data_IF_965876469023
#
_entry.id   IF_965876469023
#
_cell.length_a   1.000
_cell.length_b   1.000
_cell.length_c   1.000
_cell.angle_alpha   90.00
_cell.angle_beta   90.00
_cell.angle_gamma   90.00
#
_symmetry.space_group_name_H-M   'P 1'
#
loop_
_entity.id
_entity.type
_entity.pdbx_description
1 polymer ?
#
# COMPACT_ATOMS: atom_id res chain seq x y z
N UNK A 1 4.46 -3.50 10.99
CA UNK A 1 4.15 -2.47 10.53
C UNK A 1 3.52 -1.38 11.00
N UNK A 2 1.97 -1.62 10.54
CA UNK A 2 0.90 -1.49 11.45
C UNK A 2 1.09 -1.34 12.89
N UNK A 3 0.98 -2.46 13.38
CA UNK A 3 0.95 -2.60 14.86
C UNK A 3 2.18 -2.01 15.64
N UNK A 4 3.44 -2.27 14.59
CA UNK A 4 4.59 -1.50 15.57
C UNK A 4 4.70 -0.14 15.84
N UNK A 5 4.02 0.87 14.83
CA UNK A 5 3.27 1.83 14.59
C UNK A 5 2.85 2.11 16.00
N UNK A 6 1.55 1.42 15.70
CA UNK A 6 0.59 1.51 17.00
C UNK A 6 1.22 1.44 18.48
N UNK A 7 2.16 0.80 18.57
CA UNK A 7 2.76 0.36 19.90
C UNK A 7 3.97 1.47 20.19
N UNK A 8 4.41 1.63 19.76
CA UNK A 8 5.23 3.24 19.47
C UNK A 8 4.59 4.29 19.40
N UNK A 9 3.06 4.94 18.89
CA UNK A 9 2.86 6.41 19.06
C UNK A 9 1.50 6.19 18.96
N UNK A 10 0.82 4.92 19.55
CA UNK A 10 -0.52 4.97 20.05
C UNK A 10 -1.87 5.57 18.70
N UNK A 11 -1.56 5.43 17.52
CA UNK A 11 -1.90 6.67 16.49
C UNK A 11 -1.23 6.74 14.95
N UNK A 12 -2.57 6.27 14.30
CA UNK A 12 -1.70 6.88 12.39
C UNK A 12 -2.74 7.93 11.87
N UNK A 13 -2.42 8.90 11.56
CA UNK A 13 -2.93 9.77 11.24
C UNK A 13 -2.27 9.95 9.07
N UNK A 14 -1.76 9.22 9.07
CA UNK A 14 -1.18 9.32 7.59
C UNK A 14 -1.01 8.20 7.06
N UNK A 15 -1.77 7.67 6.09
CA UNK A 15 -0.94 6.37 5.38
C UNK A 15 -0.45 6.84 4.26
N UNK A 16 0.76 6.54 3.88
CA UNK A 16 1.33 6.86 2.52
C UNK A 16 1.81 5.69 1.52
N UNK A 17 0.35 5.34 0.61
CA UNK A 17 0.92 3.83 -0.34
C UNK A 17 1.77 4.54 -1.54
N UNK A 18 3.29 4.42 -1.25
CA UNK A 18 4.49 4.68 -2.18
C UNK A 18 5.23 3.29 -2.64
N UNK A 19 4.65 2.16 -2.12
CA UNK A 19 5.49 1.01 -2.65
C UNK A 19 5.12 0.66 -3.98
N UNK A 20 6.05 1.08 -4.83
CA UNK A 20 6.05 0.74 -6.21
C UNK A 20 7.26 0.14 -6.81
N UNK A 21 6.82 -0.76 -8.00
CA UNK A 21 7.69 -1.50 -8.86
C UNK A 21 7.65 -0.97 -10.22
N UNK A 22 8.35 -0.52 -11.62
CA UNK A 22 8.08 -0.57 -12.70
C UNK A 22 8.66 -1.21 -13.71
N UNK A 23 7.94 -1.94 -14.66
CA UNK A 23 8.63 -2.89 -15.72
C UNK A 23 8.46 -1.95 -17.02
N UNK A 24 9.27 -1.79 -17.71
CA UNK A 24 9.45 -1.07 -19.33
C UNK A 24 9.57 -2.37 -20.12
N UNK A 25 9.24 -1.83 -21.13
CA UNK A 25 8.82 -2.83 -22.59
C UNK A 25 7.79 -2.35 -23.36
N UNK A 26 8.25 -2.45 -24.73
CA UNK A 26 6.77 -3.41 -25.39
C UNK A 26 5.95 -3.81 -24.92
N UNK A 27 4.24 -3.41 -24.71
CA UNK A 27 3.30 -3.81 -24.39
C UNK A 27 3.37 -5.46 -24.79
N UNK A 28 3.72 -5.65 -26.10
CA UNK A 28 3.66 -7.02 -26.44
C UNK A 28 5.07 -7.89 -26.12
N UNK A 29 5.61 -7.49 -25.21
CA UNK A 29 6.41 -8.29 -24.42
C UNK A 29 7.03 -8.20 -22.93
N UNK A 30 5.38 -7.66 -22.76
CA UNK A 30 5.43 -7.68 -21.10
C UNK A 30 5.16 -9.01 -20.74
N UNK A 31 5.80 -9.71 -20.03
CA UNK A 31 5.22 -11.34 -19.39
C UNK A 31 3.95 -10.74 -18.62
N UNK A 32 3.61 -11.89 -18.74
CA UNK A 32 2.16 -11.84 -17.72
C UNK A 32 2.66 -12.30 -15.97
N UNK A 33 3.77 -12.80 -15.80
CA UNK A 33 4.65 -12.74 -14.65
C UNK A 33 4.85 -11.26 -13.69
N UNK A 34 5.52 -10.44 -14.72
CA UNK A 34 5.89 -9.24 -14.25
C UNK A 34 4.74 -8.25 -14.59
N UNK A 35 3.53 -8.34 -15.11
CA UNK A 35 2.28 -7.85 -14.92
C UNK A 35 1.57 -8.32 -13.63
N UNK A 36 1.86 -9.85 -13.10
CA UNK A 36 1.22 -10.07 -12.07
C UNK A 36 2.05 -9.42 -10.82
N UNK A 37 3.24 -9.61 -10.78
CA UNK A 37 3.95 -8.65 -9.61
C UNK A 37 3.91 -7.16 -9.76
N UNK A 38 3.74 -6.25 -10.72
CA UNK A 38 3.13 -5.07 -11.00
C UNK A 38 1.98 -5.08 -9.58
N UNK A 39 1.23 -5.68 -10.69
CA UNK A 39 -0.39 -5.88 -9.56
C UNK A 39 -0.57 -6.09 -8.09
N UNK A 40 0.04 -7.12 -7.85
CA UNK A 40 0.65 -7.86 -6.47
C UNK A 40 1.10 -6.37 -5.82
N UNK A 41 1.83 -5.58 -6.29
CA UNK A 41 3.04 -4.77 -5.67
C UNK A 41 2.07 -3.26 -5.34
N UNK A 42 1.39 -2.98 -6.75
CA UNK A 42 0.81 -1.29 -6.79
C UNK A 42 -0.51 -1.70 -6.43
N UNK A 43 -1.71 -2.58 -6.77
CA UNK A 43 -3.20 -2.76 -6.26
C UNK A 43 -3.29 -3.83 -5.11
N UNK A 44 -2.53 -4.75 -4.73
CA UNK A 44 -3.07 -5.53 -3.72
C UNK A 44 -2.29 -4.77 -2.48
N UNK A 45 -0.72 -4.22 -2.71
CA UNK A 45 0.06 -3.66 -1.70
C UNK A 45 -0.89 -2.66 -0.83
N UNK A 46 -1.81 -2.13 -2.10
CA UNK A 46 -2.48 0.01 -2.09
C UNK A 46 -3.32 -0.87 -1.23
N UNK A 47 -4.53 -1.95 -1.47
CA UNK A 47 -5.82 -2.43 -0.62
C UNK A 47 -5.58 -3.11 0.37
N UNK A 48 -4.51 -3.78 0.59
CA UNK A 48 -4.44 -4.62 1.71
C UNK A 48 -3.66 -3.61 2.91
N UNK A 49 -2.75 -2.48 2.83
CA UNK A 49 -2.47 -1.43 3.50
C UNK A 49 -2.93 -0.36 3.80
N UNK A 50 -4.29 -0.32 3.13
CA UNK A 50 -5.47 0.65 3.72
C UNK A 50 -6.85 -0.01 4.48
N UNK A 51 -6.64 -1.28 4.06
CA UNK A 51 -7.61 -2.44 5.11
C UNK A 51 -7.36 -2.13 6.06
N UNK A 52 -5.73 -2.35 6.11
CA UNK A 52 -5.10 -2.76 7.65
C UNK A 52 -5.01 -1.19 8.41
N UNK A 53 -4.97 -0.18 7.83
CA UNK A 53 -4.69 1.24 8.23
C UNK A 53 -5.98 1.63 8.58
N UNK A 54 -7.26 1.33 7.85
CA UNK A 54 -8.58 2.33 7.91
C UNK A 54 -8.95 2.35 9.07
N UNK A 55 -9.34 1.11 10.11
CA UNK A 55 -9.70 1.32 11.37
C UNK A 55 -9.16 2.88 12.42
N UNK A 56 -7.77 2.69 11.88
CA UNK A 56 -7.14 3.35 12.63
C UNK A 56 -7.22 4.72 12.57
N UNK A 57 -7.10 5.28 11.17
CA UNK A 57 -7.31 6.67 10.65
C UNK A 57 -8.44 7.24 10.37
N UNK A 58 -9.41 6.27 10.56
CA UNK A 58 -11.09 6.41 10.87
C UNK A 58 -11.07 7.22 12.65
N UNK A 59 -10.28 6.44 13.70
CA UNK A 59 -10.75 7.00 14.82
C UNK A 59 -9.60 8.28 15.06
N UNK A 60 -8.78 8.54 14.06
CA UNK A 60 -7.70 10.06 14.30
C UNK A 60 -8.33 11.41 13.51
N UNK A 61 -9.62 10.39 12.21
CA UNK A 61 -10.62 11.31 11.52
C UNK A 61 -8.94 11.62 10.49
N UNK A 62 -8.09 11.19 10.99
CA UNK A 62 -6.54 11.62 9.68
C UNK A 62 -6.06 13.01 9.83
N UNK A 63 -5.22 13.70 9.54
CA UNK A 63 -4.32 14.64 9.68
C UNK A 63 -5.09 15.52 8.84
N UNK A 64 -5.98 16.47 9.51
CA UNK A 64 -7.12 17.85 8.32
C UNK A 64 -6.23 18.98 9.18
#
# INVERSE_FOLDING_TARGET
MIATTLDRYDRIDVLVNNAGTVVQGDLTEIKTSDYRRIMATLVDGTFFCIRAALPYLVRTKGRG
#
